data_IF_530364607823
#
_entry.id   IF_530364607823
#
_cell.length_a   1.000
_cell.length_b   1.000
_cell.length_c   1.000
_cell.angle_alpha   90.00
_cell.angle_beta   90.00
_cell.angle_gamma   90.00
#
_symmetry.space_group_name_H-M   'P 1'
#
loop_
_entity.id
_entity.type
_entity.pdbx_description
1 polymer ?
#
# COMPACT_ATOMS: atom_id res chain seq x y z
N UNK A 1 2.47 40.98 -5.99
CA UNK A 1 3.78 40.64 -5.11
C UNK A 1 2.90 39.99 -4.56
N UNK A 2 2.11 39.45 -3.60
CA UNK A 2 1.50 38.64 -3.04
C UNK A 2 1.06 37.21 -3.09
N UNK A 3 0.65 37.09 -4.93
CA UNK A 3 0.31 35.92 -5.33
C UNK A 3 1.43 34.89 -5.81
N UNK A 4 3.08 35.86 -5.99
CA UNK A 4 4.28 35.26 -6.23
C UNK A 4 4.78 34.29 -5.20
N UNK A 5 4.92 35.10 -3.83
CA UNK A 5 4.98 34.38 -2.50
C UNK A 5 4.18 32.85 -2.13
N UNK A 6 3.22 33.19 -2.51
CA UNK A 6 1.94 32.30 -2.06
C UNK A 6 2.28 30.40 -2.84
N UNK A 7 2.53 31.01 -4.29
CA UNK A 7 3.08 29.92 -5.26
C UNK A 7 4.52 29.33 -4.67
N UNK A 8 5.45 30.06 -4.70
CA UNK A 8 6.45 29.28 -4.02
C UNK A 8 6.75 28.84 -2.31
N UNK A 9 5.85 28.89 -1.88
CA UNK A 9 5.99 28.15 -0.31
C UNK A 9 4.70 26.71 -0.89
N UNK A 10 3.78 27.18 -1.92
CA UNK A 10 3.13 25.78 -1.86
C UNK A 10 4.26 24.46 -2.65
N UNK A 11 5.13 25.18 -3.44
CA UNK A 11 6.08 24.13 -4.16
C UNK A 11 7.13 23.66 -3.34
N UNK A 12 7.55 24.37 -1.91
CA UNK A 12 7.80 23.93 -1.24
C UNK A 12 7.73 22.86 -0.27
N UNK A 13 6.07 22.93 0.30
CA UNK A 13 5.82 22.05 0.80
C UNK A 13 5.24 20.93 -0.10
N UNK A 14 4.87 21.03 -1.69
CA UNK A 14 4.42 19.93 -2.62
C UNK A 14 5.72 18.71 -2.47
N UNK A 15 7.15 19.37 -2.26
CA UNK A 15 8.26 19.05 -2.73
C UNK A 15 8.99 18.17 -1.28
N UNK A 16 8.49 18.86 -0.25
CA UNK A 16 8.33 18.39 1.10
C UNK A 16 7.76 16.89 1.32
N UNK A 17 6.95 17.20 1.00
CA UNK A 17 5.62 16.01 0.78
C UNK A 17 6.19 14.82 -0.23
N UNK A 18 6.59 15.23 -1.26
CA UNK A 18 7.09 14.02 -1.95
C UNK A 18 8.48 13.54 -1.30
N UNK A 19 9.11 14.18 -0.89
CA UNK A 19 10.97 13.56 -0.17
C UNK A 19 10.75 12.27 0.83
N UNK A 20 9.18 12.83 1.81
CA UNK A 20 8.82 11.88 2.65
C UNK A 20 7.98 10.68 2.36
N UNK A 21 7.88 10.69 1.30
CA UNK A 21 6.82 9.44 0.76
C UNK A 21 7.14 8.42 0.67
N UNK A 22 7.74 7.90 1.72
CA UNK A 22 8.76 6.52 1.48
C UNK A 22 8.03 5.78 2.09
N UNK A 23 7.29 4.31 1.46
CA UNK A 23 6.93 3.48 2.52
C UNK A 23 5.96 2.98 2.88
N UNK A 24 4.60 2.91 2.33
CA UNK A 24 3.09 2.59 3.30
C UNK A 24 3.29 0.90 3.01
N UNK A 25 2.70 0.30 4.51
CA UNK A 25 2.26 -1.23 4.49
C UNK A 25 0.56 -1.08 4.71
N UNK A 26 0.16 -1.99 4.38
CA UNK A 26 -1.53 -2.17 4.03
C UNK A 26 -2.48 -3.37 4.59
N UNK A 27 -3.27 -2.71 4.94
CA UNK A 27 -4.84 -3.60 4.89
C UNK A 27 -5.20 -4.64 3.95
N UNK A 28 -4.60 -4.76 2.94
CA UNK A 28 -5.12 -4.96 1.21
C UNK A 28 -4.12 -5.53 0.34
N UNK A 29 -3.12 -6.42 0.76
CA UNK A 29 -1.83 -6.65 -0.16
C UNK A 29 -1.26 -5.51 0.16
N UNK A 30 -0.37 -4.60 -1.12
CA UNK A 30 0.61 -3.73 -0.37
C UNK A 30 -0.23 -1.98 0.02
N UNK A 31 -1.57 -1.97 -0.61
CA UNK A 31 -2.48 -0.62 -0.36
C UNK A 31 -2.58 -0.94 0.64
N UNK A 32 -2.59 0.61 1.23
CA UNK A 32 -2.70 1.22 2.86
C UNK A 32 -4.07 0.55 3.06
N UNK A 33 -3.99 0.59 4.57
CA UNK A 33 -5.79 0.04 4.89
C UNK A 33 -6.49 1.19 4.67
N UNK A 34 -6.21 2.28 4.85
CA UNK A 34 -6.80 3.47 4.00
C UNK A 34 -6.21 4.63 4.04
N UNK A 35 -6.98 5.80 3.96
CA UNK A 35 -5.99 7.35 3.56
C UNK A 35 -6.88 8.12 4.58
N UNK A 36 -6.09 9.24 4.97
CA UNK A 36 -7.07 10.49 6.01
C UNK A 36 -7.06 9.48 7.41
N UNK A 37 -7.26 10.32 8.35
CA UNK A 37 -7.49 9.77 9.36
C UNK A 37 -8.67 8.90 9.78
N UNK A 38 -9.82 9.14 9.53
CA UNK A 38 -11.03 8.58 9.30
C UNK A 38 -10.65 7.38 9.24
N UNK A 39 -10.64 7.05 8.10
CA UNK A 39 -10.27 5.38 7.34
C UNK A 39 -8.85 5.03 8.17
N UNK A 40 -8.13 5.54 8.83
CA UNK A 40 -7.17 4.59 9.47
C UNK A 40 -7.53 4.31 10.56
N UNK A 41 -8.72 4.93 11.53
CA UNK A 41 -9.35 4.73 12.37
C UNK A 41 -10.51 3.71 12.69
N UNK A 42 -11.36 4.19 11.09
CA UNK A 42 -11.99 3.01 10.86
C UNK A 42 -11.23 1.79 9.53
N UNK A 43 -10.16 1.36 10.03
CA UNK A 43 -9.52 0.36 9.54
C UNK A 43 -10.14 0.08 7.58
N UNK A 44 -10.20 1.09 7.36
CA UNK A 44 -10.39 1.57 5.65
C UNK A 44 -12.38 1.26 5.79
N UNK A 45 -13.11 1.10 6.60
CA UNK A 45 -14.78 1.12 6.27
C UNK A 45 -15.40 2.09 6.24
N UNK A 46 -14.88 2.91 4.77
CA UNK A 46 -15.26 4.32 4.22
C UNK A 46 -15.75 4.49 2.94
N UNK A 47 -16.20 3.55 2.41
CA UNK A 47 -17.03 3.56 1.26
C UNK A 47 -18.05 5.07 1.37
N UNK A 48 -18.89 4.27 2.15
CA UNK A 48 -19.96 5.18 2.68
C UNK A 48 -20.06 5.88 4.16
N UNK A 49 -19.02 6.56 3.96
CA UNK A 49 -18.74 7.45 5.69
C UNK A 49 -17.95 8.72 5.04
N UNK A 50 -18.62 9.87 4.99
CA UNK A 50 -18.20 11.37 4.51
C UNK A 50 -18.24 11.97 5.88
N UNK A 51 -16.62 11.93 6.11
CA UNK A 51 -16.10 12.94 7.11
C UNK A 51 -15.12 14.00 7.15
N UNK A 52 -14.21 13.72 6.20
CA UNK A 52 -13.13 14.30 6.01
C UNK A 52 -12.69 14.62 3.95
N UNK A 53 -12.20 15.22 4.00
CA UNK A 53 -11.58 15.63 2.89
C UNK A 53 -10.67 14.47 1.50
N UNK A 54 -10.66 13.81 2.38
CA UNK A 54 -9.91 12.45 1.80
C UNK A 54 -10.73 11.34 1.10
N UNK A 55 -11.86 11.84 0.60
CA UNK A 55 -13.29 11.32 -0.59
C UNK A 55 -12.50 11.12 -1.66
N UNK A 56 -11.48 12.16 -2.20
CA UNK A 56 -11.01 11.34 -3.73
C UNK A 56 -9.99 10.14 -3.89
N UNK A 57 -9.26 10.26 -2.20
CA UNK A 57 -8.60 8.82 -2.01
C UNK A 57 -9.44 7.09 -1.82
N UNK A 58 -10.84 7.41 -2.21
CA UNK A 58 -11.64 6.34 -1.49
C UNK A 58 -12.71 6.40 -2.37
N UNK A 59 -13.83 7.29 -2.45
CA UNK A 59 -15.16 7.07 -2.70
C UNK A 59 -15.22 8.44 -3.68
N UNK A 60 -14.95 9.29 -4.73
CA UNK A 60 -14.97 10.43 -5.03
C UNK A 60 -16.16 11.30 -4.72
N UNK A 61 -17.80 10.72 -4.85
CA UNK A 61 -18.61 10.90 -5.02
C UNK A 61 -18.81 11.61 -3.16
N UNK A 62 -18.42 11.23 -2.64
CA UNK A 62 -18.52 11.33 -0.85
C UNK A 62 -18.02 13.15 -0.56
N UNK A 63 -17.49 13.66 -1.95
CA UNK A 63 -16.83 14.90 -1.35
C UNK A 63 -17.76 15.87 -1.53
N UNK A 64 -18.98 15.43 -1.92
CA UNK A 64 -20.58 16.55 -2.07
C UNK A 64 -20.84 16.77 -0.90
N UNK A 65 -20.71 16.03 0.23
CA UNK A 65 -20.86 16.05 1.64
C UNK A 65 -19.99 16.31 2.61
N UNK A 66 -18.39 16.59 2.38
CA UNK A 66 -17.74 16.87 3.30
C UNK A 66 -17.19 17.72 3.78
N UNK A 67 -18.13 19.17 2.90
CA UNK A 67 -18.11 20.53 3.28
C UNK A 67 -16.89 21.06 2.66
N UNK A 68 -16.38 22.31 3.54
CA UNK A 68 -15.52 23.22 3.06
C UNK A 68 -14.23 22.53 4.16
N UNK A 69 -12.93 21.87 4.10
CA UNK A 69 -12.29 21.51 4.58
C UNK A 69 -10.83 21.16 4.34
N UNK A 70 -9.93 21.25 5.41
CA UNK A 70 -8.98 20.73 4.98
C UNK A 70 -8.04 20.21 6.46
N UNK A 71 -7.54 19.06 5.98
CA UNK A 71 -6.72 17.91 6.46
C UNK A 71 -5.15 17.87 6.27
N UNK A 72 -4.09 17.55 7.28
CA UNK A 72 -3.12 17.11 7.48
C UNK A 72 -3.15 15.80 8.50
N UNK A 73 -2.51 14.71 7.93
CA UNK A 73 -2.25 13.43 7.99
C UNK A 73 -1.03 12.90 7.83
N UNK A 74 -0.20 12.80 9.65
CA UNK A 74 0.99 12.08 9.39
C UNK A 74 0.80 10.14 9.82
N UNK A 75 1.15 9.29 9.14
CA UNK A 75 1.30 8.14 9.37
C UNK A 75 2.28 7.93 9.89
N UNK A 76 2.92 7.25 11.07
CA UNK A 76 4.10 6.40 11.83
C UNK A 76 4.03 4.58 11.46
N UNK A 77 4.28 4.13 10.74
CA UNK A 77 4.68 2.71 10.73
C UNK A 77 5.65 1.73 11.10
N UNK A 78 5.57 0.93 11.66
CA UNK A 78 6.50 0.06 12.13
C UNK A 78 6.21 -1.25 11.74
N UNK A 79 6.44 -1.46 10.62
CA UNK A 79 6.79 -3.14 10.28
C UNK A 79 7.87 -4.31 10.52
N UNK A 80 7.44 -5.25 11.67
CA UNK A 80 8.35 -6.23 11.31
C UNK A 80 7.98 -7.63 10.44
N UNK A 81 9.40 -8.11 9.95
CA UNK A 81 9.57 -9.14 9.02
C UNK A 81 10.25 -9.73 9.00
N UNK A 82 10.19 -10.83 9.87
CA UNK A 82 11.24 -11.95 9.67
C UNK A 82 10.57 -13.06 9.07
N UNK A 83 11.93 -13.57 8.56
CA UNK A 83 12.00 -14.90 7.70
C UNK A 83 12.85 -16.06 8.04
N UNK A 84 12.71 -17.15 7.64
CA UNK A 84 13.75 -18.24 8.23
C UNK A 84 13.58 -19.17 7.18
N UNK A 85 14.85 -19.69 7.19
CA UNK A 85 15.03 -21.45 6.26
C UNK A 85 15.52 -22.38 7.37
N UNK A 86 15.31 -23.50 7.12
CA UNK A 86 15.88 -24.60 7.60
C UNK A 86 15.82 -25.85 6.72
N UNK A 87 16.73 -26.59 6.79
CA UNK A 87 16.57 -28.41 6.48
C UNK A 87 17.28 -27.79 5.11
N UNK A 88 17.98 -26.84 4.93
CA UNK A 88 19.19 -26.71 3.82
C UNK A 88 20.51 -27.51 4.09
N UNK A 89 21.03 -28.89 3.45
CA UNK A 89 21.92 -29.72 3.58
C UNK A 89 22.72 -29.73 2.32
N UNK A 90 23.85 -30.68 2.63
CA UNK A 90 25.55 -30.34 2.16
C UNK A 90 25.58 -28.83 1.81
N UNK A 91 25.89 -29.02 0.26
CA UNK A 91 26.79 -27.81 -0.11
C UNK A 91 25.90 -25.98 -0.07
N UNK A 92 24.52 -26.97 0.22
CA UNK A 92 23.62 -25.47 0.70
C UNK A 92 23.41 -25.27 1.99
N UNK A 93 23.76 -25.64 3.02
CA UNK A 93 23.58 -25.91 4.86
C UNK A 93 24.32 -24.30 5.44
N UNK A 94 25.28 -23.56 4.37
CA UNK A 94 25.48 -22.16 4.57
C UNK A 94 23.92 -21.05 4.22
N UNK A 95 23.11 -21.45 3.36
CA UNK A 95 21.90 -20.81 3.23
C UNK A 95 20.71 -21.24 4.24
N UNK A 96 20.89 -21.88 5.24
CA UNK A 96 19.96 -21.55 6.41
C UNK A 96 20.28 -20.51 7.02
N UNK A 97 19.25 -19.48 7.53
CA UNK A 97 19.21 -18.46 7.82
C UNK A 97 18.01 -18.08 9.24
N UNK A 98 18.21 -17.03 9.50
CA UNK A 98 16.87 -16.24 10.47
C UNK A 98 17.45 -15.16 10.43
N UNK A 99 16.60 -14.26 9.72
CA UNK A 99 16.92 -12.33 9.35
C UNK A 99 15.34 -12.04 9.79
N UNK A 100 16.02 -10.52 10.46
CA UNK A 100 14.46 -9.69 10.34
C UNK A 100 14.98 -8.68 9.86
N UNK A 101 14.06 -7.98 9.04
CA UNK A 101 14.19 -6.68 7.78
C UNK A 101 14.78 -5.41 8.25
N UNK A 102 16.03 -4.76 8.37
CA UNK A 102 16.34 -3.72 8.95
C UNK A 102 15.54 -2.41 9.07
N UNK A 103 14.73 -2.62 7.73
CA UNK A 103 14.28 -1.13 7.73
C UNK A 103 12.66 -1.32 8.44
N UNK A 104 12.76 -0.72 9.67
CA UNK A 104 11.46 -1.22 10.56
C UNK A 104 10.41 0.75 10.82
N UNK A 105 10.72 1.60 10.27
CA UNK A 105 10.40 2.58 10.29
C UNK A 105 10.24 3.71 9.11
N UNK A 106 8.40 4.11 9.06
CA UNK A 106 8.54 4.70 8.00
C UNK A 106 7.12 5.93 8.12
N UNK A 107 7.43 7.16 7.28
CA UNK A 107 6.69 8.39 7.64
C UNK A 107 5.68 8.04 6.57
N UNK A 108 4.44 8.54 6.47
CA UNK A 108 3.65 8.95 5.79
C UNK A 108 2.89 9.77 5.59
N UNK A 109 3.05 11.09 4.98
CA UNK A 109 2.46 11.97 5.12
C UNK A 109 1.25 12.09 4.23
N UNK A 110 -0.07 12.86 4.46
CA UNK A 110 -1.36 12.69 3.78
C UNK A 110 -1.51 14.06 3.89
N UNK A 111 -2.20 14.63 2.70
CA UNK A 111 -3.07 16.27 2.38
C UNK A 111 -4.27 15.84 2.23
N UNK A 112 -5.33 16.43 2.43
CA UNK A 112 -6.47 16.46 1.75
C UNK A 112 -7.07 18.30 1.55
N UNK A 113 -7.94 18.28 0.99
CA UNK A 113 -8.66 20.00 0.58
C UNK A 113 -10.00 19.50 -0.18
N UNK A 114 -11.02 19.44 0.53
CA UNK A 114 -12.26 20.11 -0.18
C UNK A 114 -12.85 21.43 0.36
N UNK A 115 -13.29 21.83 -1.21
CA UNK A 115 -14.50 23.24 -1.06
C UNK A 115 -16.12 23.12 -1.86
N UNK A 116 -16.89 23.38 -1.22
CA UNK A 116 -18.54 23.55 -2.14
C UNK A 116 -18.04 24.91 -2.68
N UNK A 117 -18.50 24.44 -3.85
CA UNK A 117 -18.71 25.28 -5.25
C UNK A 117 -20.06 25.93 -5.01
N UNK A 118 -20.91 25.11 -5.20
CA UNK A 118 -21.87 25.80 -4.74
C UNK A 118 -22.98 24.57 -4.46
N UNK A 119 -23.92 24.38 -4.00
CA UNK A 119 -24.85 23.34 -3.32
C UNK A 119 -24.89 21.93 -3.58
N UNK A 120 -24.60 21.83 -4.94
CA UNK A 120 -24.74 21.03 -6.14
C UNK A 120 -23.13 20.10 -6.35
N UNK A 121 -22.10 21.23 -5.95
CA UNK A 121 -20.75 20.58 -6.58
C UNK A 121 -19.72 21.34 -5.82
N UNK A 122 -18.99 20.20 -5.77
CA UNK A 122 -17.36 20.16 -4.52
C UNK A 122 -16.41 19.80 -5.79
N UNK A 123 -15.10 20.71 -5.25
CA UNK A 123 -14.11 20.20 -5.67
C UNK A 123 -12.82 19.85 -4.72
N UNK A 124 -12.36 19.27 -4.82
CA UNK A 124 -10.78 18.51 -3.72
C UNK A 124 -9.74 18.31 -4.55
N UNK A 125 -9.02 18.24 -3.48
CA UNK A 125 -7.49 17.20 -4.21
C UNK A 125 -7.09 16.74 -3.06
N UNK A 126 -6.38 15.38 -2.85
CA UNK A 126 -6.18 14.39 -1.75
C UNK A 126 -4.79 14.02 -2.21
N UNK A 127 -3.50 14.07 -1.68
CA UNK A 127 -2.50 13.54 -2.05
C UNK A 127 -2.14 12.61 -1.07
N UNK A 128 -2.02 11.27 -1.13
CA UNK A 128 -1.93 10.13 -0.20
C UNK A 128 -0.61 9.14 -0.65
N UNK A 129 0.09 8.28 -0.12
CA UNK A 129 0.76 7.27 -0.75
C UNK A 129 -0.39 6.37 -0.34
N UNK A 130 -0.41 5.46 -1.98
CA UNK A 130 -1.51 4.32 -2.17
C UNK A 130 -1.25 3.27 -1.39
N UNK A 131 0.31 3.01 -1.44
CA UNK A 131 0.96 1.59 -0.64
C UNK A 131 2.24 1.51 -0.94
N UNK A 132 2.91 0.93 -0.50
CA UNK A 132 4.45 0.39 -1.00
C UNK A 132 4.44 -1.13 -0.29
N UNK A 133 6.33 -1.69 -0.53
CA UNK A 133 6.36 -2.76 -0.27
C UNK A 133 7.93 -2.42 0.07
N UNK A 134 8.47 -2.26 1.18
CA UNK A 134 9.88 -2.59 1.76
C UNK A 134 10.48 -3.85 2.52
N UNK A 135 11.48 -4.39 1.92
CA UNK A 135 12.26 -5.31 2.60
C UNK A 135 13.88 -4.71 2.58
N UNK A 136 15.07 -4.97 3.83
CA UNK A 136 15.95 -4.92 3.75
C UNK A 136 16.81 -6.09 4.60
N UNK A 137 17.30 -6.89 3.91
CA UNK A 137 17.82 -8.26 4.70
C UNK A 137 19.32 -7.98 4.60
N UNK A 138 20.20 -7.99 5.62
CA UNK A 138 21.82 -8.08 4.96
C UNK A 138 22.48 -7.60 6.97
N UNK A 139 23.54 -7.52 6.90
CA UNK A 139 24.55 -7.58 7.84
C UNK A 139 24.28 -7.71 9.54
N UNK A 140 23.38 -7.13 9.87
CA UNK A 140 23.11 -7.08 11.06
C UNK A 140 22.22 -8.30 11.47
N UNK A 141 21.25 -9.11 10.72
CA UNK A 141 19.79 -9.97 10.54
C UNK A 141 20.44 -11.05 10.74
N UNK A 142 21.41 -11.44 11.08
CA UNK A 142 21.66 -13.30 10.61
C UNK A 142 22.12 -14.08 9.57
N UNK A 143 22.55 -13.26 8.41
CA UNK A 143 22.61 -14.31 7.61
C UNK A 143 24.18 -13.90 7.63
N UNK A 144 24.77 -15.31 7.23
CA UNK A 144 26.09 -16.33 7.14
C UNK A 144 27.06 -14.74 6.69
N UNK A 145 28.08 -14.04 7.88
CA UNK A 145 28.75 -13.32 6.99
C UNK A 145 29.70 -13.83 6.16
N UNK A 146 29.57 -15.01 5.50
CA UNK A 146 30.57 -16.32 4.50
C UNK A 146 30.17 -15.84 3.19
N UNK A 147 31.38 -15.75 2.79
CA UNK A 147 31.46 -15.30 0.76
C UNK A 147 30.92 -16.53 0.37
N UNK A 148 29.47 -17.03 0.33
CA UNK A 148 28.53 -18.63 -0.32
C UNK A 148 29.22 -18.77 -1.61
N UNK A 149 29.10 -17.75 -2.21
CA UNK A 149 29.30 -17.44 -3.55
C UNK A 149 30.92 -16.96 -3.93
N UNK A 150 31.89 -16.96 -3.91
CA UNK A 150 33.32 -16.25 -4.18
C UNK A 150 33.29 -15.30 -5.82
N UNK A 151 32.84 -16.69 -6.76
CA UNK A 151 32.89 -16.37 -7.91
C UNK A 151 31.74 -15.25 -8.06
N UNK A 152 30.86 -14.69 -7.74
CA UNK A 152 29.57 -14.13 -8.29
C UNK A 152 29.66 -12.69 -7.03
N UNK A 153 30.19 -13.02 -5.96
CA UNK A 153 30.46 -12.23 -5.17
C UNK A 153 31.58 -11.18 -4.90
N UNK A 154 32.86 -12.24 -5.46
CA UNK A 154 34.24 -11.69 -5.09
C UNK A 154 34.25 -11.54 -2.98
N UNK A 155 34.71 -9.92 -2.55
CA UNK A 155 34.86 -10.19 -1.39
C UNK A 155 33.96 -9.89 -0.23
N UNK A 156 32.75 -9.67 -1.15
CA UNK A 156 31.47 -9.14 -0.40
C UNK A 156 30.73 -10.57 -0.14
N UNK A 157 29.99 -10.30 1.11
CA UNK A 157 29.05 -11.64 2.16
C UNK A 157 28.21 -11.92 0.99
N UNK A 158 28.03 -13.15 0.73
CA UNK A 158 26.43 -13.59 0.23
C UNK A 158 25.29 -13.29 1.25
N UNK A 159 23.82 -13.73 0.40
CA UNK A 159 23.03 -13.13 1.05
C UNK A 159 22.10 -14.95 1.03
N UNK A 160 21.08 -14.92 1.50
CA UNK A 160 20.73 -15.71 1.83
C UNK A 160 19.21 -16.41 0.43
N UNK A 161 19.61 -15.83 -0.67
CA UNK A 161 19.09 -15.81 -2.10
C UNK A 161 20.12 -15.99 -2.66
N UNK A 162 21.38 -16.57 -2.61
CA UNK A 162 22.65 -16.91 -3.34
C UNK A 162 22.61 -15.32 -3.87
N UNK A 163 22.71 -14.30 -3.64
CA UNK A 163 23.19 -12.96 -3.84
C UNK A 163 24.56 -12.51 -3.42
N UNK A 164 24.89 -11.25 -3.56
CA UNK A 164 25.77 -10.51 -2.56
C UNK A 164 25.08 -9.33 -1.82
N UNK A 165 25.66 -9.40 -0.54
CA UNK A 165 25.46 -8.16 0.07
C UNK A 165 24.24 -7.75 0.91
N UNK A 166 23.41 -7.13 1.10
CA UNK A 166 21.98 -6.66 1.39
C UNK A 166 21.34 -7.22 0.30
N UNK A 167 19.95 -7.92 1.06
CA UNK A 167 18.81 -8.45 -0.15
C UNK A 167 17.66 -7.44 0.28
N UNK A 168 16.85 -7.09 -0.68
CA UNK A 168 15.95 -6.40 -0.34
C UNK A 168 15.55 -5.67 -1.57
N UNK A 169 14.62 -4.84 -1.42
CA UNK A 169 14.01 -4.63 -2.90
C UNK A 169 12.95 -3.13 -1.77
N UNK A 170 12.03 -1.73 -2.83
CA UNK A 170 11.91 -0.97 -1.63
C UNK A 170 10.92 -0.47 -3.05
N UNK A 171 9.68 -0.30 -3.09
CA UNK A 171 8.46 0.16 -3.85
C UNK A 171 7.93 0.93 -3.15
N UNK A 172 7.19 2.69 -3.54
CA UNK A 172 6.54 3.49 -2.67
C UNK A 172 5.62 3.76 -3.81
N UNK A 173 4.39 4.29 -3.68
CA UNK A 173 2.61 4.75 -4.75
C UNK A 173 2.82 5.78 -3.89
N UNK A 174 3.31 6.84 -4.58
CA UNK A 174 2.53 8.26 -4.35
C UNK A 174 1.42 9.28 -5.33
N UNK A 175 -0.39 9.26 -4.75
CA UNK A 175 -1.10 9.49 -5.56
C UNK A 175 -1.58 10.96 -5.29
N UNK A 176 -1.89 11.63 -6.38
CA UNK A 176 -2.01 12.81 -6.37
C UNK A 176 -4.09 13.12 -7.17
N UNK A 177 -4.34 13.10 -6.38
CA UNK A 177 -6.21 12.94 -7.13
C UNK A 177 -7.22 14.65 -6.49
N UNK A 178 -6.85 15.07 -7.91
CA UNK A 178 -7.66 16.09 -8.10
C UNK A 178 -9.46 15.45 -7.98
N UNK A 179 -10.52 16.07 -7.18
CA UNK A 179 -11.73 15.44 -6.84
C UNK A 179 -12.57 16.59 -8.11
N UNK A 180 -13.58 15.98 -8.67
CA UNK A 180 -15.24 17.08 -8.95
C UNK A 180 -16.26 15.67 -8.25
N UNK A 181 -17.43 16.39 -7.21
CA UNK A 181 -18.46 15.78 -6.93
C UNK A 181 -19.56 16.64 -7.27
N UNK A 182 -20.83 16.20 -8.11
CA UNK A 182 -21.72 16.38 -8.25
C UNK A 182 -22.71 16.04 -7.60
N UNK A 183 -23.56 16.59 -7.04
CA UNK A 183 -25.04 16.15 -6.08
C UNK A 183 -26.10 16.53 -7.45
N UNK A 184 -26.63 15.20 -7.58
CA UNK A 184 -27.40 15.29 -8.63
C UNK A 184 -29.13 15.31 -8.63
N UNK A 185 -28.99 14.72 -7.17
CA UNK A 185 -30.30 14.94 -6.32
C UNK A 185 -29.86 14.77 -4.70
N UNK A 186 -31.15 15.07 -4.28
CA UNK A 186 -30.89 15.44 -2.77
C UNK A 186 -30.32 14.02 -2.09
N UNK A 187 -29.08 14.29 -1.26
CA UNK A 187 -28.69 12.95 -0.57
C UNK A 187 -27.68 12.24 -1.79
N UNK A 188 -27.89 12.31 -3.31
CA UNK A 188 -27.42 11.59 -4.18
C UNK A 188 -26.30 12.40 -4.57
N UNK A 189 -25.10 11.85 -4.98
CA UNK A 189 -23.69 12.32 -5.53
C UNK A 189 -23.10 11.64 -6.58
N UNK A 190 -22.13 11.62 -7.53
CA UNK A 190 -21.84 11.46 -8.58
C UNK A 190 -20.78 11.78 -7.99
N UNK A 191 -19.17 11.44 -8.57
CA UNK A 191 -17.36 11.64 -8.34
C UNK A 191 -16.54 11.40 -9.55
N UNK A 192 -15.69 12.26 -9.65
CA UNK A 192 -14.42 11.86 -10.61
C UNK A 192 -13.24 12.32 -9.98
N UNK A 193 -12.17 11.73 -9.52
CA UNK A 193 -10.70 11.45 -9.90
C UNK A 193 -10.01 11.11 -10.53
N UNK A 194 -8.99 12.18 -11.45
CA UNK A 194 -8.25 11.40 -12.03
C UNK A 194 -7.01 11.23 -10.95
N UNK A 195 -5.98 10.05 -11.64
CA UNK A 195 -5.27 9.33 -10.68
C UNK A 195 -3.80 9.65 -11.14
N UNK A 196 -3.05 10.92 -10.59
CA UNK A 196 -1.34 10.89 -11.11
C UNK A 196 -0.78 10.74 -9.97
N UNK A 197 -0.07 9.70 -10.48
CA UNK A 197 0.86 8.67 -9.90
C UNK A 197 2.45 8.61 -9.68
N UNK A 198 3.21 8.88 -8.85
CA UNK A 198 4.33 8.81 -8.93
C UNK A 198 5.07 7.54 -8.16
N UNK A 199 5.69 6.46 -8.94
CA UNK A 199 6.40 5.49 -8.26
C UNK A 199 7.96 5.13 -8.07
N UNK A 200 8.04 4.41 -7.58
CA UNK A 200 9.57 4.33 -6.74
C UNK A 200 9.78 3.29 -6.62
N UNK A 201 11.02 3.04 -7.41
CA UNK A 201 11.20 1.26 -7.33
C UNK A 201 13.13 0.99 -7.45
N UNK A 202 13.31 0.30 -6.20
CA UNK A 202 14.64 -0.29 -5.99
C UNK A 202 14.39 -1.51 -5.79
N UNK A 203 15.70 -2.48 -6.34
CA UNK A 203 16.04 -3.61 -5.83
C UNK A 203 17.92 -4.32 -5.84
N UNK A 204 18.18 -4.77 -4.96
CA UNK A 204 19.60 -5.16 -4.75
C UNK A 204 19.72 -6.24 -4.18
N UNK A 205 21.12 -6.92 -4.17
CA UNK A 205 21.56 -8.32 -3.45
C UNK A 205 20.90 -9.64 -4.71
N UNK A 206 20.28 -9.29 -6.02
CA UNK A 206 19.86 -10.38 -6.56
C UNK A 206 20.62 -10.59 -7.67
N UNK A 207 21.93 -10.65 -7.69
CA UNK A 207 22.59 -10.88 -8.71
C UNK A 207 23.10 -12.63 -9.13
N UNK A 208 22.15 -13.67 -8.48
CA UNK A 208 22.04 -15.07 -8.57
C UNK A 208 21.03 -14.86 -9.79
N UNK A 209 20.41 -14.43 -10.04
CA UNK A 209 19.08 -14.52 -10.65
C UNK A 209 19.71 -13.86 -12.27
N UNK A 210 20.51 -12.62 -12.12
CA UNK A 210 21.14 -12.10 -13.53
C UNK A 210 20.90 -13.16 -14.47
N UNK A 211 21.33 -14.17 -14.82
CA UNK A 211 22.09 -15.44 -15.75
C UNK A 211 20.55 -15.80 -16.14
N UNK A 212 19.47 -15.92 -15.53
CA UNK A 212 18.03 -16.20 -16.09
C UNK A 212 17.62 -14.74 -16.32
N UNK A 213 18.14 -13.80 -16.61
CA UNK A 213 17.62 -12.77 -17.17
C UNK A 213 17.46 -12.26 -18.67
N UNK A 214 16.26 -12.13 -19.30
CA UNK A 214 16.68 -10.97 -21.07
C UNK A 214 17.53 -10.00 -20.64
N UNK A 215 17.84 -9.34 -19.66
CA UNK A 215 17.97 -8.18 -19.39
C UNK A 215 19.10 -7.93 -17.79
N UNK A 216 20.42 -8.99 -18.31
CA UNK A 216 21.23 -9.19 -16.88
C UNK A 216 21.78 -7.72 -16.12
N UNK A 217 22.07 -7.45 -16.88
CA UNK A 217 22.63 -5.34 -16.04
C UNK A 217 21.08 -4.96 -15.64
N UNK A 218 20.10 -4.88 -15.70
CA UNK A 218 18.86 -4.54 -15.69
C UNK A 218 18.11 -5.43 -14.23
N UNK A 219 18.57 -6.17 -13.66
CA UNK A 219 18.32 -6.99 -12.56
C UNK A 219 18.23 -6.38 -11.11
N UNK A 220 19.07 -5.92 -10.96
CA UNK A 220 19.55 -5.51 -9.37
C UNK A 220 20.93 -4.80 -9.05
N UNK A 221 20.69 -3.52 -8.12
CA UNK A 221 21.86 -2.98 -7.64
C UNK A 221 22.25 -1.52 -8.61
N UNK A 222 20.88 -1.15 -9.26
CA UNK A 222 20.67 -0.19 -10.26
C UNK A 222 20.07 1.42 -9.67
N UNK A 223 20.20 1.06 -8.92
CA UNK A 223 20.22 2.50 -7.50
C UNK A 223 18.54 3.04 -7.75
N UNK A 224 18.11 3.80 -6.89
CA UNK A 224 16.44 4.52 -7.36
C UNK A 224 16.41 4.55 -9.36
N UNK A 225 14.70 3.77 -9.10
CA UNK A 225 14.21 4.36 -10.42
C UNK A 225 12.40 4.58 -10.26
N UNK A 226 12.33 5.59 -11.11
CA UNK A 226 10.78 6.16 -10.78
C UNK A 226 10.15 6.18 -11.89
N UNK A 227 8.68 5.76 -11.84
CA UNK A 227 7.61 5.99 -12.85
C UNK A 227 6.66 7.06 -12.86
N UNK A 228 5.91 7.53 -13.57
CA UNK A 228 4.67 8.61 -13.78
C UNK A 228 3.81 7.31 -14.24
N UNK A 229 2.86 7.70 -14.10
CA UNK A 229 1.67 7.31 -14.03
C UNK A 229 -0.02 7.81 -14.23
N UNK A 230 -1.38 7.15 -14.79
CA UNK A 230 -2.28 7.95 -14.57
C UNK A 230 -3.13 6.92 -14.54
N UNK A 231 -4.50 7.33 -13.95
CA UNK A 231 -5.79 6.02 -13.91
C UNK A 231 -7.04 7.07 -13.23
N UNK A 232 -7.83 6.47 -13.23
CA UNK A 232 -9.03 7.23 -12.85
C UNK A 232 -9.72 6.47 -11.58
N UNK A 233 -10.71 7.10 -10.54
CA UNK A 233 -11.23 6.90 -9.68
C UNK A 233 -12.83 7.55 -10.21
N UNK A 234 -13.93 6.43 -9.84
CA UNK A 234 -15.27 6.85 -10.38
C UNK A 234 -16.08 6.70 -8.89
N UNK A 235 -17.01 7.42 -8.40
CA UNK A 235 -17.86 7.14 -7.13
C UNK A 235 -19.21 7.51 -7.38
N UNK A 236 -19.79 6.70 -6.61
CA UNK A 236 -21.27 6.93 -6.21
C UNK A 236 -21.69 6.65 -4.83
N UNK A 237 -22.53 7.97 -4.06
CA UNK A 237 -22.83 8.04 -2.58
C UNK A 237 -24.46 8.57 -2.96
N UNK A 238 -24.80 7.68 -1.76
CA UNK A 238 -26.25 7.81 -2.12
C UNK A 238 -26.67 7.72 -0.11
N UNK A 239 -27.53 9.14 0.52
CA UNK A 239 -28.25 8.70 1.61
C UNK A 239 -29.35 8.85 1.59
N UNK A 240 -29.76 7.64 1.98
CA UNK A 240 -31.23 7.30 2.34
C UNK A 240 -31.69 7.07 3.62
N UNK A 241 -32.65 7.92 4.11
CA UNK A 241 -32.99 9.10 4.96
C UNK A 241 -31.75 9.26 6.03
N UNK A 242 -32.54 10.19 7.01
CA UNK A 242 -30.65 9.66 8.12
C UNK A 242 -30.01 9.31 8.72
N UNK A 243 -30.76 8.24 8.42
CA UNK A 243 -30.20 6.74 9.11
C UNK A 243 -28.85 5.37 8.22
N UNK A 244 -29.38 6.20 6.89
CA UNK A 244 -28.73 5.00 6.06
C UNK A 244 -27.94 5.80 4.73
N UNK A 245 -26.47 5.68 4.67
CA UNK A 245 -25.69 5.58 3.32
C UNK A 245 -25.15 4.23 2.49
N UNK A 246 -25.34 4.37 1.53
CA UNK A 246 -24.62 4.01 0.48
C UNK A 246 -23.82 4.20 -0.13
N UNK A 247 -22.45 3.49 -0.68
CA UNK A 247 -21.51 4.08 -1.74
C UNK A 247 -21.13 3.05 -2.25
N UNK A 248 -20.60 3.57 -3.67
CA UNK A 248 -19.59 1.95 -4.36
C UNK A 248 -18.72 3.16 -5.34
N UNK A 249 -17.42 2.65 -5.25
CA UNK A 249 -16.26 3.20 -6.32
C UNK A 249 -15.39 2.39 -7.37
N UNK A 250 -15.28 2.71 -8.14
CA UNK A 250 -14.12 1.81 -9.00
C UNK A 250 -12.92 2.89 -9.11
N UNK A 251 -11.71 2.08 -8.88
CA UNK A 251 -10.09 2.57 -9.49
C UNK A 251 -10.19 1.92 -11.02
N UNK A 252 -9.96 2.60 -11.71
CA UNK A 252 -9.26 1.63 -13.37
C UNK A 252 -7.78 1.72 -12.94
N UNK A 253 -7.46 0.30 -13.58
CA UNK A 253 -5.57 0.34 -13.16
C UNK A 253 -5.03 1.35 -13.77
N UNK A 254 -3.66 2.04 -12.79
CA UNK A 254 -2.97 3.22 -13.24
C UNK A 254 -2.07 2.76 -14.01
N UNK A 255 -1.94 3.10 -15.04
CA UNK A 255 -0.46 2.63 -16.19
C UNK A 255 0.18 3.21 -15.86
N UNK A 256 1.21 2.75 -15.58
CA UNK A 256 2.87 3.35 -15.13
C UNK A 256 3.62 3.33 -16.25
N UNK A 257 4.70 4.21 -16.24
CA UNK A 257 5.76 4.04 -16.85
C UNK A 257 6.72 3.11 -16.77
N UNK A 258 7.44 2.41 -17.56
CA UNK A 258 8.14 1.15 -17.05
C UNK A 258 9.45 1.48 -16.51
N UNK A 259 9.88 0.76 -15.20
CA UNK A 259 11.43 1.30 -14.83
C UNK A 259 12.50 0.56 -15.66
N UNK A 260 13.13 1.60 -16.41
CA UNK A 260 14.05 0.97 -17.56
C UNK A 260 15.43 0.57 -16.53
N UNK A 261 15.58 0.79 -15.30
CA UNK A 261 16.56 0.18 -14.74
C UNK A 261 16.24 -1.45 -13.70
N UNK A 262 15.15 -1.43 -13.83
CA UNK A 262 14.59 -2.95 -13.67
C UNK A 262 14.31 -3.57 -14.58
N UNK A 263 14.13 -3.40 -16.04
CA UNK A 263 13.56 -3.78 -17.21
C UNK A 263 13.85 -5.68 -17.05
N UNK A 264 14.85 -6.30 -16.72
CA UNK A 264 15.55 -7.23 -16.22
C UNK A 264 14.88 -8.23 -15.45
N UNK A 265 14.14 -7.05 -14.29
CA UNK A 265 13.73 -8.10 -12.74
C UNK A 265 12.40 -8.05 -13.09
N UNK A 266 11.42 -7.08 -13.63
CA UNK A 266 9.89 -6.79 -13.34
C UNK A 266 9.72 -6.96 -15.11
N UNK A 267 8.49 -7.43 -15.10
CA UNK A 267 7.99 -7.90 -16.58
C UNK A 267 7.89 -6.88 -17.59
N UNK A 268 8.99 -6.98 -18.24
CA UNK A 268 9.29 -5.42 -19.38
C UNK A 268 9.77 -4.25 -18.60
N UNK A 269 9.88 -4.24 -17.31
CA UNK A 269 9.92 -2.96 -16.37
C UNK A 269 8.23 -2.74 -15.93
N UNK A 270 7.57 -2.78 -16.38
CA UNK A 270 6.35 -2.72 -15.87
C UNK A 270 5.79 -3.15 -14.54
N UNK A 271 4.95 -2.03 -13.82
CA UNK A 271 4.57 -2.43 -12.60
C UNK A 271 3.52 -1.40 -12.10
N UNK A 272 2.40 -1.50 -13.13
CA UNK A 272 1.17 -1.04 -13.13
C UNK A 272 0.56 -1.30 -11.51
N UNK A 273 -0.47 -0.27 -11.24
CA UNK A 273 -1.19 -0.53 -9.95
C UNK A 273 -2.49 -0.91 -10.35
N UNK A 274 -3.13 -2.19 -9.47
CA UNK A 274 -4.61 -3.17 -9.87
C UNK A 274 -5.37 -2.04 -9.78
N UNK A 275 -6.44 -2.28 -10.69
CA UNK A 275 -7.86 -1.93 -10.80
C UNK A 275 -8.41 -2.72 -9.03
N UNK A 276 -9.14 -1.85 -8.47
CA UNK A 276 -9.85 -2.13 -7.63
C UNK A 276 -11.61 -1.35 -7.21
N UNK A 277 -12.13 -2.00 -6.65
CA UNK A 277 -13.94 -1.36 -6.44
C UNK A 277 -13.71 -1.71 -5.27
N UNK A 278 -14.83 -0.92 -4.47
CA UNK A 278 -15.51 -0.82 -3.39
C UNK A 278 -16.74 -0.64 -3.26
N UNK A 279 -17.46 -1.39 -2.24
CA UNK A 279 -19.22 -1.44 -2.35
C UNK A 279 -19.12 -1.13 -0.75
N UNK A 280 -19.97 0.02 -0.23
CA UNK A 280 -20.32 0.22 1.71
C UNK A 280 -21.31 0.63 1.83
N UNK A 281 -21.48 0.35 3.07
CA UNK A 281 -22.52 0.93 3.58
C UNK A 281 -22.54 1.47 4.88
N UNK A 282 -23.32 2.08 5.33
CA UNK A 282 -22.65 3.31 6.90
C UNK A 282 -24.40 3.16 7.16
N UNK A 283 -24.90 2.68 8.78
CA UNK A 283 -25.92 2.70 9.96
C UNK A 283 -26.01 3.75 10.38
N UNK A 284 -26.44 4.44 11.19
CA UNK A 284 -26.88 5.48 11.80
C UNK A 284 -28.47 4.60 13.01
N UNK A 285 -27.77 3.74 13.87
CA UNK A 285 -28.98 2.83 14.60
C UNK A 285 -29.34 3.99 15.67
N UNK A 286 -28.47 4.65 16.07
CA UNK A 286 -29.26 6.09 17.25
C UNK A 286 -27.63 7.34 17.35
N UNK A 287 -28.64 7.93 17.91
CA UNK A 287 -27.67 9.28 17.85
C UNK A 287 -26.02 9.28 18.47
N UNK A 288 -25.21 9.43 18.18
CA UNK A 288 -23.86 9.34 18.43
C UNK A 288 -23.08 8.07 17.72
N UNK A 289 -23.89 7.43 17.07
CA UNK A 289 -23.37 5.67 16.33
C UNK A 289 -23.36 5.72 15.38
N UNK A 290 -22.38 5.24 14.63
CA UNK A 290 -22.13 4.74 13.08
C UNK A 290 -21.82 3.44 12.86
N UNK A 291 -22.42 2.46 12.10
CA UNK A 291 -21.89 1.17 12.27
C UNK A 291 -21.44 1.67 10.65
N UNK A 292 -20.05 1.18 9.91
CA UNK A 292 -19.91 1.24 8.49
C UNK A 292 -19.58 -0.32 8.13
N UNK A 293 -19.68 -1.00 6.89
CA UNK A 293 -19.65 -1.87 6.74
C UNK A 293 -19.02 -1.90 4.91
N UNK A 294 -17.70 -2.30 4.33
CA UNK A 294 -17.19 -2.22 3.00
C UNK A 294 -16.71 -3.82 2.59
N UNK A 295 -16.93 -4.21 1.72
CA UNK A 295 -16.43 -4.90 0.45
C UNK A 295 -15.13 -4.12 -0.47
N UNK A 296 -14.00 -4.59 -0.50
CA UNK A 296 -13.15 -3.94 -1.49
C UNK A 296 -12.29 -5.16 -2.38
N UNK A 297 -12.38 -5.32 -3.59
CA UNK A 297 -11.58 -6.21 -4.11
C UNK A 297 -10.70 -5.42 -5.04
N UNK A 298 -9.00 -6.00 -5.01
CA UNK A 298 -8.19 -5.73 -5.69
C UNK A 298 -7.52 -6.37 -6.80
N UNK A 299 -7.67 -6.15 -7.72
CA UNK A 299 -7.14 -6.91 -8.43
C UNK A 299 -5.81 -7.07 -9.13
N UNK A 300 -5.29 -7.83 -8.32
CA UNK A 300 -3.89 -8.46 -8.29
C UNK A 300 -3.43 -9.47 -9.88
N UNK A 301 -4.46 -9.94 -10.13
CA UNK A 301 -4.01 -10.94 -11.09
C UNK A 301 -4.04 -10.07 -12.58
N UNK A 302 -4.41 -9.08 -12.27
CA UNK A 302 -4.40 -7.97 -14.03
C UNK A 302 -2.87 -7.34 -14.08
N UNK A 303 -2.17 -7.50 -13.12
CA UNK A 303 -0.64 -6.93 -13.29
C UNK A 303 0.53 -8.24 -13.44
N UNK A 304 1.03 -8.26 -14.40
CA UNK A 304 1.91 -9.59 -14.66
C UNK A 304 3.30 -9.74 -13.15
N UNK A 305 3.59 -8.50 -12.83
CA UNK A 305 5.07 -8.04 -11.99
C UNK A 305 4.63 -8.48 -11.00
N UNK A 306 3.44 -9.02 -10.47
CA UNK A 306 2.92 -9.34 -9.62
C UNK A 306 2.25 -10.35 -9.31
N UNK A 307 1.29 -10.89 -10.36
CA UNK A 307 0.71 -12.27 -11.07
C UNK A 307 1.47 -13.47 -11.24
N UNK A 308 2.69 -12.99 -11.99
CA UNK A 308 3.53 -14.23 -12.83
C UNK A 308 3.90 -15.21 -11.48
N UNK A 309 3.86 -16.38 -11.66
CA UNK A 309 4.53 -17.41 -10.13
C UNK A 309 6.02 -17.25 -10.36
N UNK A 310 6.93 -17.50 -9.05
CA UNK A 310 8.21 -17.19 -9.12
C UNK A 310 8.96 -18.74 -9.79
N UNK A 311 8.22 -19.49 -9.66
CA UNK A 311 8.65 -21.06 -10.86
C UNK A 311 9.27 -20.61 -12.31
N UNK A 312 8.76 -19.77 -13.18
CA UNK A 312 8.76 -19.96 -14.58
C UNK A 312 10.23 -19.51 -15.11
N UNK A 313 10.98 -18.51 -14.32
CA UNK A 313 12.40 -18.25 -14.76
C UNK A 313 13.20 -18.83 -13.78
N UNK A 314 12.78 -19.64 -12.98
CA UNK A 314 13.94 -20.69 -12.16
C UNK A 314 13.91 -21.86 -12.80
N UNK A 315 12.79 -22.33 -13.09
CA UNK A 315 12.63 -23.85 -14.09
C UNK A 315 13.03 -23.80 -15.08
N UNK A 316 12.51 -22.62 -15.78
CA UNK A 316 12.77 -22.88 -17.56
C UNK A 316 13.26 -21.31 -17.83
N UNK A 317 14.44 -21.33 -17.62
CA UNK A 317 14.89 -19.46 -17.96
C UNK A 317 14.91 -19.08 -19.74
N UNK A 318 15.10 -19.94 -20.32
CA UNK A 318 15.25 -20.17 -21.41
C UNK A 318 14.14 -19.63 -22.57
N UNK A 319 12.73 -20.19 -22.16
CA UNK A 319 11.15 -19.90 -22.52
C UNK A 319 10.56 -19.01 -21.76
N UNK A 320 11.33 -19.09 -20.36
CA UNK A 320 10.45 -17.38 -19.49
C UNK A 320 11.80 -16.73 -18.84
N UNK A 321 12.25 -16.29 -19.30
CA UNK A 321 13.61 -15.46 -18.99
C UNK A 321 13.09 -13.77 -18.13
N UNK A 322 13.79 -14.38 -16.76
CA UNK A 322 13.14 -13.42 -15.91
C UNK A 322 13.42 -11.74 -16.09
N UNK A 323 12.16 -10.53 -16.16
CA UNK A 323 11.97 -9.30 -17.03
C UNK A 323 11.29 -9.53 -18.11
N UNK A 324 11.01 -10.73 -19.00
CA UNK A 324 10.35 -11.22 -20.26
C UNK A 324 8.66 -11.08 -19.15
N UNK A 325 7.62 -11.20 -20.27
CA UNK A 325 6.06 -11.14 -19.99
C UNK A 325 5.78 -12.45 -19.57
N UNK A 326 6.52 -13.51 -19.41
CA UNK A 326 6.18 -14.76 -19.32
C UNK A 326 7.07 -15.17 -18.01
N UNK A 327 7.90 -14.34 -17.20
CA UNK A 327 9.09 -14.48 -16.55
C UNK A 327 8.34 -14.46 -15.22
N UNK A 328 9.36 -14.68 -13.92
CA UNK A 328 8.97 -14.89 -12.80
C UNK A 328 8.44 -13.41 -12.51
N UNK A 329 7.49 -13.56 -11.43
CA UNK A 329 6.94 -12.11 -10.77
C UNK A 329 6.67 -12.87 -8.98
N UNK A 330 6.07 -12.06 -8.68
CA UNK A 330 5.96 -11.82 -7.01
C UNK A 330 4.67 -13.34 -6.30
N UNK A 331 3.58 -13.54 -7.59
CA UNK A 331 3.16 -14.50 -7.00
C UNK A 331 1.56 -14.63 -6.89
N UNK A 332 1.53 -13.03 -6.92
CA UNK A 332 0.02 -12.82 -6.56
C UNK A 332 -0.90 -12.96 -7.41
N UNK A 333 -1.63 -14.60 -7.85
CA UNK A 333 -2.27 -14.53 -8.42
C UNK A 333 -3.28 -14.85 -8.48
N UNK A 334 -4.17 -14.23 -7.95
CA UNK A 334 -5.16 -14.31 -7.14
C UNK A 334 -5.60 -12.67 -7.14
N UNK A 335 -7.05 -12.57 -7.10
CA UNK A 335 -7.48 -11.02 -6.19
C UNK A 335 -7.44 -10.74 -5.07
N UNK A 336 -7.36 -10.23 -4.47
CA UNK A 336 -7.88 -10.01 -2.94
C UNK A 336 -8.87 -9.06 -2.82
N UNK A 337 -10.01 -9.89 -2.07
CA UNK A 337 -11.25 -9.20 -1.11
C UNK A 337 -11.33 -8.91 0.06
N UNK A 338 -11.51 -7.51 0.58
CA UNK A 338 -11.24 -7.56 2.11
C UNK A 338 -12.62 -7.27 2.48
N UNK A 339 -13.04 -7.62 3.81
CA UNK A 339 -14.12 -7.58 4.28
C UNK A 339 -13.43 -6.16 5.52
N UNK A 340 -14.31 -5.29 5.45
CA UNK A 340 -14.04 -3.74 6.58
C UNK A 340 -15.08 -4.01 7.45
N UNK A 341 -15.04 -3.56 9.18
CA UNK A 341 -16.27 -3.20 9.68
C UNK A 341 -15.63 -1.91 10.54
N UNK A 342 -16.54 -1.51 10.65
CA UNK A 342 -16.09 0.42 11.18
C UNK A 342 -17.60 0.62 12.54
N UNK A 343 -16.81 1.38 13.38
CA UNK A 343 -17.90 1.79 14.57
C UNK A 343 -17.50 3.33 14.49
N UNK A 344 -18.50 3.82 14.96
CA UNK A 344 -18.01 5.17 15.54
C UNK A 344 -19.22 5.79 16.68
N UNK A 345 -18.65 6.00 17.45
CA UNK A 345 -19.37 6.12 18.39
C UNK A 345 -18.66 8.04 19.01
N UNK A 346 -19.96 8.65 18.74
CA UNK A 346 -19.47 10.37 19.40
C UNK A 346 -20.01 10.29 21.31
N UNK A 347 -18.74 10.03 21.98
CA UNK A 347 -19.19 10.06 23.49
C UNK A 347 -19.53 11.84 24.22
N UNK A 348 -18.97 12.81 23.27
CA UNK A 348 -19.40 14.04 23.60
C UNK A 348 -19.64 14.50 22.65
N UNK A 349 -20.09 16.11 22.73
CA UNK A 349 -19.72 17.21 21.76
C UNK A 349 -18.65 17.40 21.28
N UNK A 350 -17.39 17.34 21.53
CA UNK A 350 -16.10 17.05 21.59
C UNK A 350 -15.34 16.11 20.84
N UNK A 351 -15.90 14.51 21.62
CA UNK A 351 -15.29 13.81 21.54
C UNK A 351 -16.11 12.77 20.66
N UNK A 352 -15.39 11.96 19.58
CA UNK A 352 -16.02 10.61 18.70
C UNK A 352 -14.81 9.77 18.85
N UNK A 353 -14.73 8.84 19.23
CA UNK A 353 -14.05 7.27 19.73
C UNK A 353 -14.79 6.32 18.39
N UNK A 354 -13.24 5.78 17.36
CA UNK A 354 -13.45 4.78 16.48
C UNK A 354 -13.03 3.42 16.56
N UNK A 355 -13.60 2.51 15.89
CA UNK A 355 -12.84 1.14 16.15
C UNK A 355 -12.93 0.97 14.87
N UNK A 356 -12.07 -0.06 14.20
CA UNK A 356 -12.13 -0.62 12.83
C UNK A 356 -11.29 -1.98 13.18
N UNK A 357 -11.80 -3.03 12.29
CA UNK A 357 -11.34 -4.33 11.65
C UNK A 357 -11.59 -4.74 10.15
N UNK A 358 -10.24 -5.22 9.60
CA UNK A 358 -10.32 -5.56 8.06
C UNK A 358 -9.79 -6.96 7.82
N UNK A 359 -10.68 -7.33 7.22
CA UNK A 359 -10.38 -8.98 6.89
C UNK A 359 -9.65 -9.19 5.45
N UNK A 360 -8.97 -9.98 4.86
CA UNK A 360 -8.67 -10.42 3.29
C UNK A 360 -8.40 -11.46 3.37
N UNK A 361 -8.58 -12.19 2.27
CA UNK A 361 -8.05 -13.57 1.97
C UNK A 361 -6.46 -13.25 1.57
N UNK A 362 -5.52 -14.07 1.27
CA UNK A 362 -4.18 -13.98 0.88
C UNK A 362 -4.23 -13.67 -0.93
N UNK A 363 -3.77 -13.27 -1.51
CA UNK A 363 -3.24 -13.40 -2.72
C UNK A 363 -2.62 -14.11 -3.85
N UNK A 364 -2.16 -14.75 -3.05
CA UNK A 364 -1.46 -16.25 -3.28
C UNK A 364 -1.74 -17.40 -3.29
N UNK A 365 -1.75 -18.40 -4.24
CA UNK A 365 -2.51 -19.20 -4.55
C UNK A 365 -2.36 -20.36 -3.94
N UNK A 366 -0.33 -20.58 -3.85
CA UNK A 366 -0.07 -21.97 -3.29
C UNK A 366 1.02 -21.60 -2.26
N UNK A 367 1.54 -22.38 -1.91
CA UNK A 367 2.40 -22.39 -0.67
C UNK A 367 3.74 -22.20 -1.08
N UNK A 368 4.00 -22.64 -1.98
CA UNK A 368 5.45 -22.22 -2.63
C UNK A 368 5.73 -21.03 -3.00
N UNK A 369 4.18 -20.05 -3.98
CA UNK A 369 4.72 -18.64 -4.22
C UNK A 369 4.06 -18.10 -2.85
N UNK A 370 3.69 -18.25 -1.75
CA UNK A 370 3.23 -17.45 -0.50
C UNK A 370 4.74 -17.23 0.21
N UNK A 371 5.26 -18.47 0.16
CA UNK A 371 6.75 -19.24 0.79
C UNK A 371 7.77 -17.65 0.29
N UNK A 372 8.15 -18.33 -0.87
CA UNK A 372 8.82 -17.65 -1.97
C UNK A 372 8.73 -15.81 -1.35
N UNK A 373 6.78 -15.81 -1.60
CA UNK A 373 7.07 -14.23 -1.56
C UNK A 373 6.84 -13.40 -0.17
N UNK A 374 6.92 -14.31 0.55
CA UNK A 374 6.55 -14.15 2.25
C UNK A 374 8.05 -13.49 2.63
N UNK A 375 9.40 -14.65 1.73
CA UNK A 375 10.52 -14.19 2.17
C UNK A 375 10.80 -12.29 1.47
N UNK A 376 9.79 -11.98 0.52
CA UNK A 376 10.60 -10.86 -0.01
C UNK A 376 9.24 -9.50 0.07
N UNK A 377 8.36 -10.58 0.11
CA UNK A 377 6.80 -8.99 0.78
C UNK A 377 6.18 -9.39 1.28
N UNK A 378 5.33 -8.57 2.25
CA UNK A 378 4.32 -8.89 3.01
C UNK A 378 3.17 -8.21 2.52
N UNK A 379 2.19 -9.63 2.42
CA UNK A 379 0.76 -9.18 2.28
C UNK A 379 0.01 -9.20 3.75
N UNK A 380 -0.55 -8.07 4.08
CA UNK A 380 -1.68 -8.19 5.60
C UNK A 380 -2.60 -9.02 5.02
N UNK A 381 -3.87 -9.26 5.74
CA UNK A 381 -4.75 -10.31 5.75
C UNK A 381 -5.89 -9.51 6.65
N UNK A 382 -5.12 -9.25 7.37
CA UNK A 382 -5.82 -8.39 8.94
C UNK A 382 -5.29 -7.08 9.52
N UNK A 383 -6.29 -6.56 9.85
CA UNK A 383 -5.61 -5.33 10.67
C UNK A 383 -6.87 -5.19 11.52
N UNK A 384 -6.61 -4.39 12.81
CA UNK A 384 -7.50 -3.60 13.96
C UNK A 384 -6.84 -2.65 14.00
N UNK A 385 -7.95 -1.41 13.99
CA UNK A 385 -7.60 0.07 14.69
C UNK A 385 -8.63 0.56 15.81
N UNK A 386 -8.05 1.34 15.90
CA UNK A 386 -9.11 2.36 17.10
C UNK A 386 -8.70 3.72 16.75
N UNK A 387 -9.36 4.55 17.42
CA UNK A 387 -8.93 6.14 17.33
C UNK A 387 -9.91 7.18 17.56
N UNK A 388 -9.56 8.18 17.66
CA UNK A 388 -10.41 9.09 18.65
C UNK A 388 -10.03 10.48 17.79
N UNK A 389 -11.23 11.49 18.02
CA UNK A 389 -10.68 12.72 17.05
C UNK A 389 -11.55 13.76 18.67
N UNK A 390 -10.41 14.64 18.38
CA UNK A 390 -11.21 15.43 19.49
C UNK A 390 -11.55 16.98 19.03
N UNK A 391 -12.70 17.50 19.18
CA UNK A 391 -13.29 19.20 18.18
C UNK A 391 -12.55 19.76 19.38
N UNK A 392 -11.82 21.06 19.05
CA UNK A 392 -11.45 22.02 19.59
C UNK A 392 -12.39 22.97 19.79
N UNK A 393 -12.39 24.34 20.98
CA UNK A 393 -13.44 25.53 21.05
C UNK A 393 -13.53 26.15 19.68
N UNK A 394 -12.07 26.19 19.02
CA UNK A 394 -11.51 27.28 17.80
C UNK A 394 -12.48 26.23 16.56
N UNK A 395 -13.19 24.84 17.44
CA UNK A 395 -13.62 24.41 15.38
C UNK A 395 -12.83 23.30 14.44
N UNK A 396 -11.41 23.35 15.02
CA UNK A 396 -10.53 22.22 14.34
C UNK A 396 -10.49 21.35 15.49
N UNK A 397 -10.21 19.95 14.46
CA UNK A 397 -10.20 18.54 14.90
C UNK A 397 -8.70 17.86 15.43
N UNK A 398 -8.31 17.47 16.14
CA UNK A 398 -6.98 16.39 16.12
C UNK A 398 -7.55 15.31 16.38
N UNK A 399 -6.77 14.41 15.62
CA UNK A 399 -7.04 13.34 15.28
C UNK A 399 -5.69 12.10 15.70
N UNK A 400 -6.58 11.10 16.60
CA UNK A 400 -4.97 10.24 16.71
C UNK A 400 -6.06 8.58 16.33
N UNK A 401 -4.72 7.84 15.90
CA UNK A 401 -5.48 6.82 16.06
C UNK A 401 -4.08 5.86 15.98
N UNK A 402 -4.15 4.12 16.48
CA UNK A 402 -3.36 3.08 16.41
C UNK A 402 -4.14 2.11 15.68
N UNK A 403 -2.99 1.42 15.00
CA UNK A 403 -3.71 0.05 14.02
C UNK A 403 -2.66 -0.97 14.12
N UNK A 404 -2.85 -2.22 14.28
CA UNK A 404 -2.20 -3.47 14.08
C UNK A 404 -2.56 -4.09 12.91
N UNK A 405 -1.50 -4.41 12.14
CA UNK A 405 -1.38 -5.21 10.77
C UNK A 405 -0.71 -6.47 11.42
N UNK A 406 -1.19 -8.14 10.58
CA UNK A 406 -1.15 -9.15 10.88
C UNK A 406 -1.36 -9.84 9.27
N UNK A 407 0.15 -10.11 8.90
CA UNK A 407 -0.15 -10.65 7.35
C UNK A 407 -0.24 -12.10 7.59
N UNK A 408 0.15 -13.13 6.29
CA UNK A 408 -0.33 -14.00 6.30
C UNK A 408 0.85 -15.05 7.15
N UNK A 409 1.04 -15.99 7.95
CA UNK A 409 1.62 -16.70 8.37
C UNK A 409 1.77 -17.88 7.30
N UNK A 410 3.45 -17.67 6.63
CA UNK A 410 4.00 -18.27 5.47
C UNK A 410 4.93 -19.41 5.68
N UNK A 411 4.58 -20.95 5.60
CA UNK A 411 5.65 -21.96 5.88
C UNK A 411 5.40 -22.94 4.37
N UNK A 412 6.59 -23.66 4.27
CA UNK A 412 6.32 -24.49 3.12
C UNK A 412 7.35 -24.41 2.35
N UNK A 413 8.15 -25.35 1.32
CA UNK A 413 9.63 -25.77 0.94
C UNK A 413 9.80 -24.52 -0.10
N UNK A 414 11.21 -24.30 0.17
CA UNK A 414 12.17 -23.44 -0.60
C UNK A 414 11.80 -23.42 -1.95
N UNK A 415 11.65 -22.10 -2.82
CA UNK A 415 11.48 -22.48 -4.11
C UNK A 415 13.00 -22.31 -5.22
N UNK A 416 14.11 -22.04 -4.03
CA UNK A 416 15.27 -21.95 -4.02
C UNK A 416 16.50 -22.80 -4.10
N UNK A 417 16.12 -23.85 -3.31
CA UNK A 417 17.23 -24.69 -1.89
C UNK A 417 16.02 -25.81 -1.80
N UNK A 418 16.07 -26.82 -2.78
CA UNK A 418 15.34 -28.15 -2.75
C UNK A 418 15.54 -28.32 -1.43
N UNK A 419 14.43 -29.17 -0.70
CA UNK A 419 14.60 -29.87 0.37
C UNK A 419 14.48 -28.85 1.78
N UNK A 420 14.91 -27.82 1.74
CA UNK A 420 14.86 -26.76 2.59
C UNK A 420 13.10 -26.19 3.26
N UNK A 421 13.04 -25.70 4.05
CA UNK A 421 11.68 -25.29 4.18
C UNK A 421 11.58 -23.75 4.56
N UNK A 422 10.81 -22.77 4.19
CA UNK A 422 10.66 -21.04 4.66
C UNK A 422 9.23 -21.08 5.38
N UNK A 423 9.69 -19.79 6.43
CA UNK A 423 9.05 -19.41 6.81
C UNK A 423 8.71 -18.14 7.38
N UNK A 424 7.57 -16.89 6.87
CA UNK A 424 7.52 -15.75 7.70
C UNK A 424 6.15 -15.76 8.09
N UNK A 425 6.82 -14.45 9.15
CA UNK A 425 5.53 -13.79 10.07
C UNK A 425 5.64 -12.71 10.25
N UNK A 426 5.23 -11.48 9.03
CA UNK A 426 5.58 -10.19 9.25
C UNK A 426 4.28 -9.72 9.35
N UNK A 427 4.27 -9.04 10.54
CA UNK A 427 3.11 -7.65 10.92
C UNK A 427 3.47 -6.19 11.21
N UNK A 428 3.01 -5.42 11.62
CA UNK A 428 2.63 -3.62 11.23
C UNK A 428 1.98 -3.79 12.31
N UNK A 429 2.57 -2.03 13.33
CA UNK A 429 1.64 -1.44 13.95
C UNK A 429 2.04 0.01 13.53
N UNK A 430 0.79 0.74 13.40
CA UNK A 430 0.95 2.21 12.94
C UNK A 430 0.23 3.02 13.73
N UNK A 431 0.96 4.20 14.20
CA UNK A 431 0.04 5.14 14.93
C UNK A 431 -0.34 6.57 13.66
N UNK A 432 -1.53 6.51 13.88
CA UNK A 432 -1.58 8.19 13.13
C UNK A 432 -1.86 9.37 13.78
N UNK A 433 -1.51 10.36 13.65
CA UNK A 433 -1.75 11.28 14.17
C UNK A 433 -1.99 12.81 12.89
N UNK A 434 -3.52 13.45 12.90
CA UNK A 434 -4.06 13.82 12.29
C UNK A 434 -4.91 15.67 12.49
N UNK A 435 -4.60 16.65 11.70
CA UNK A 435 -5.40 17.47 12.31
C UNK A 435 -6.12 18.54 10.78
N UNK A 436 -7.45 18.62 11.37
CA UNK A 436 -8.55 19.42 10.14
C UNK A 436 -9.35 20.11 10.93
N UNK A 437 -9.25 21.23 9.55
CA UNK A 437 -9.72 22.51 9.82
C UNK A 437 -10.82 22.55 9.09
N UNK A 438 -12.61 22.83 9.69
CA UNK A 438 -13.28 23.41 9.18
C UNK A 438 -13.13 24.88 8.27
N UNK A 439 -13.29 25.45 7.04
CA UNK A 439 -13.23 26.77 6.54
C UNK A 439 -14.15 27.31 5.74
#
# INVERSE_FOLDING_TARGET
MMLKKWLRCSSCVLLVVFALAAHVYAGGGYFAMGYGPIAWQLAGAVTAVSEDAFAGASNPAKLSMAGNQLDLSLTLLNPNRKVERTGASGPASGYNFSSTSANSLFLVPEFAYSRQVNEQVAIGISAYANGGMNIEYGDSSGIPATNLNPALCGTKPGNFAGGCGKLGFDMGQFIVAPTLAWQFAPGQSLGISPLLTLQMFKAYGLQAFAPSSRSPRHVTNNGQDYAFGAGVRVGWFGEFKPCLSLGAAYSSKVYMQDFDKYKGLLAEGSFDIPANYSVGMAIKPRHGWLLAFDIQRIEFSGVRALSNGILPSLTNPVANPLGSKSGSGFGWQRDQTNYKLGVMYQATPQLTLRAGYTYGKRANDNDLNSVSFGVLAVNPIRAASVGMTWKTDSGSELHMGFARMDGAKYKGPSAIFPGAKESARPYAYAVNIAWSQAM
#
